data_IF_364936741055
#
_entry.id   IF_364936741055
#
_cell.length_a   1.000
_cell.length_b   1.000
_cell.length_c   1.000
_cell.angle_alpha   90.00
_cell.angle_beta   90.00
_cell.angle_gamma   90.00
#
_symmetry.space_group_name_H-M   'P 1'
#
loop_
_entity.id
_entity.type
_entity.pdbx_description
1 polymer ?
#
# COMPACT_ATOMS: atom_id res chain seq x y z
N UNK A 1 28.28 41.04 77.88
CA UNK A 1 28.96 40.59 76.63
C UNK A 1 28.18 39.09 76.43
N UNK A 2 27.49 38.70 75.33
CA UNK A 2 26.57 37.48 75.05
C UNK A 2 26.80 37.48 73.47
N UNK A 3 27.35 36.56 73.40
CA UNK A 3 28.23 36.25 71.82
C UNK A 3 26.92 35.38 71.39
N UNK A 4 25.63 35.57 70.25
CA UNK A 4 25.12 34.50 69.28
C UNK A 4 25.51 34.32 68.30
N UNK A 5 26.33 33.78 68.00
CA UNK A 5 26.64 33.21 66.37
C UNK A 5 25.11 32.65 65.53
N UNK A 6 25.01 33.47 64.66
CA UNK A 6 24.39 33.11 63.86
C UNK A 6 24.81 32.19 62.13
N UNK A 7 24.63 30.93 62.16
CA UNK A 7 25.13 30.22 61.07
C UNK A 7 24.22 30.30 60.13
N UNK A 8 24.64 30.98 58.93
CA UNK A 8 23.51 31.25 57.88
C UNK A 8 23.64 29.79 57.31
N UNK A 9 22.63 28.94 57.34
CA UNK A 9 22.22 28.11 56.07
C UNK A 9 22.21 28.20 54.99
N UNK A 10 22.95 27.81 54.06
CA UNK A 10 23.29 27.58 52.63
C UNK A 10 22.93 26.58 52.18
N UNK A 11 21.13 27.00 51.54
CA UNK A 11 20.20 26.35 50.92
C UNK A 11 21.07 26.22 49.69
N UNK A 12 21.50 24.77 49.03
CA UNK A 12 21.63 24.51 47.60
C UNK A 12 20.39 24.33 46.91
N UNK A 13 20.70 24.91 45.51
CA UNK A 13 19.58 24.74 44.43
C UNK A 13 19.09 23.25 43.93
N UNK A 14 18.00 23.13 44.62
CA UNK A 14 17.20 22.34 43.99
C UNK A 14 17.57 21.96 42.58
N UNK A 15 17.64 20.85 42.60
CA UNK A 15 17.88 20.61 41.08
C UNK A 15 16.26 20.69 40.53
N UNK A 16 16.30 20.75 39.51
CA UNK A 16 14.71 20.46 38.66
C UNK A 16 14.75 19.71 37.71
N UNK A 17 13.80 18.53 38.59
CA UNK A 17 13.88 17.49 37.16
C UNK A 17 13.47 17.91 36.01
N UNK A 18 14.65 17.12 35.47
CA UNK A 18 14.26 16.81 33.97
C UNK A 18 13.28 16.43 33.85
N UNK A 19 12.34 17.40 32.97
CA UNK A 19 11.15 16.95 32.27
C UNK A 19 11.05 16.31 31.54
N UNK A 20 11.02 15.01 31.15
CA UNK A 20 10.85 13.99 30.36
C UNK A 20 10.13 14.59 28.76
N UNK A 21 11.17 14.25 27.78
CA UNK A 21 9.97 15.13 26.61
C UNK A 21 9.01 14.23 25.99
N UNK A 22 7.70 14.64 26.21
CA UNK A 22 6.49 13.86 25.85
C UNK A 22 6.77 13.39 24.19
N UNK A 23 6.18 12.43 24.20
CA UNK A 23 5.85 11.90 22.93
C UNK A 23 5.84 12.36 21.62
N UNK A 24 4.95 13.56 21.68
CA UNK A 24 4.97 14.70 20.56
C UNK A 24 6.29 15.38 20.55
N UNK A 25 6.72 15.65 21.26
CA UNK A 25 8.26 16.05 21.40
C UNK A 25 9.18 15.65 20.94
N UNK A 26 9.42 14.06 21.13
CA UNK A 26 9.98 13.24 20.58
C UNK A 26 10.06 12.74 19.12
N UNK A 27 8.83 12.64 18.67
CA UNK A 27 8.59 12.50 17.24
C UNK A 27 9.23 13.82 16.53
N UNK A 28 8.48 14.69 16.80
CA UNK A 28 8.91 16.18 16.10
C UNK A 28 10.37 16.56 16.56
N UNK A 29 10.99 16.32 17.45
CA UNK A 29 12.81 16.41 17.06
C UNK A 29 13.14 15.42 16.26
N UNK A 30 12.72 14.36 16.49
CA UNK A 30 13.19 13.24 14.97
C UNK A 30 12.48 13.82 13.76
N UNK A 31 11.57 14.16 13.83
CA UNK A 31 10.84 14.29 12.33
C UNK A 31 12.08 15.81 11.54
N UNK A 32 12.06 16.67 12.63
CA UNK A 32 12.76 18.07 12.08
C UNK A 32 14.11 17.79 12.15
N UNK A 33 14.61 16.65 12.97
CA UNK A 33 16.15 16.00 12.40
C UNK A 33 16.66 15.56 10.84
N UNK A 34 15.82 14.78 10.40
CA UNK A 34 15.41 14.30 9.47
C UNK A 34 15.18 14.95 8.36
N UNK A 35 14.37 16.60 8.33
CA UNK A 35 14.27 17.31 7.02
C UNK A 35 15.57 18.33 7.64
N UNK A 36 16.45 18.21 8.37
CA UNK A 36 17.75 19.05 8.31
C UNK A 36 18.98 18.51 7.98
N UNK A 37 18.75 17.25 7.94
CA UNK A 37 19.79 16.13 7.84
C UNK A 37 20.28 16.46 6.11
N UNK A 38 19.44 17.13 4.99
CA UNK A 38 19.80 17.33 3.86
C UNK A 38 21.03 18.55 3.79
N UNK A 39 21.21 18.79 2.84
CA UNK A 39 22.29 20.15 2.19
C UNK A 39 21.62 21.37 2.14
N UNK A 40 21.88 22.07 2.87
CA UNK A 40 21.41 23.59 3.44
C UNK A 40 20.38 23.14 4.52
N UNK A 41 20.73 23.95 5.62
CA UNK A 41 19.76 24.42 6.89
C UNK A 41 18.65 25.01 6.61
N UNK A 42 17.64 25.08 6.22
CA UNK A 42 16.15 25.52 5.90
C UNK A 42 15.27 25.37 6.56
N UNK A 43 15.15 26.33 7.91
CA UNK A 43 14.42 25.98 9.04
C UNK A 43 12.52 25.90 8.49
N UNK A 44 12.33 24.43 8.99
CA UNK A 44 10.93 23.70 8.67
C UNK A 44 10.31 25.40 7.87
N UNK A 45 9.31 25.65 7.01
CA UNK A 45 8.32 25.90 6.66
C UNK A 45 7.14 25.79 7.40
N UNK A 46 6.29 27.14 7.30
CA UNK A 46 4.96 26.70 8.78
C UNK A 46 3.95 25.46 7.92
N UNK A 47 4.23 25.52 6.93
CA UNK A 47 3.57 24.44 6.07
C UNK A 47 3.70 22.93 6.66
N UNK A 48 5.12 22.47 6.44
CA UNK A 48 6.26 21.27 6.75
C UNK A 48 5.41 21.17 8.42
N UNK A 49 6.03 22.49 9.58
CA UNK A 49 5.66 22.08 10.93
C UNK A 49 4.09 21.58 11.21
N UNK A 50 3.25 22.48 10.26
CA UNK A 50 1.48 21.86 10.63
C UNK A 50 1.55 20.36 9.94
N UNK A 51 2.01 19.94 9.03
CA UNK A 51 2.02 18.82 8.36
C UNK A 51 2.76 17.55 9.55
N UNK A 52 3.81 17.92 9.58
CA UNK A 52 4.42 17.25 11.04
C UNK A 52 3.38 16.73 12.23
N UNK A 53 2.88 18.02 12.90
CA UNK A 53 1.66 18.18 13.70
C UNK A 53 0.47 16.92 12.75
N UNK A 54 -0.04 17.30 11.85
CA UNK A 54 -0.87 16.21 11.33
C UNK A 54 -0.83 14.71 11.34
N UNK A 55 0.36 14.53 10.71
CA UNK A 55 0.83 12.89 11.25
C UNK A 55 0.94 12.62 12.17
N UNK A 56 1.67 13.17 13.65
CA UNK A 56 1.51 13.04 14.97
C UNK A 56 -0.05 13.25 15.42
N UNK A 57 -1.20 13.73 15.13
CA UNK A 57 -2.22 13.52 15.48
C UNK A 57 -3.05 11.83 14.75
N UNK A 58 -2.83 11.70 14.12
CA UNK A 58 -3.76 10.70 12.80
C UNK A 58 -2.55 9.59 13.44
N UNK A 59 -1.59 9.29 13.83
CA UNK A 59 -0.24 8.08 14.02
C UNK A 59 -1.04 7.93 15.85
N UNK A 60 -1.29 9.25 16.93
CA UNK A 60 -1.64 8.84 18.17
C UNK A 60 -2.69 8.66 18.09
N UNK A 61 -3.69 8.54 17.68
CA UNK A 61 -5.00 8.47 16.80
C UNK A 61 -4.79 6.69 16.80
N UNK A 62 -4.60 6.40 15.48
CA UNK A 62 -4.48 4.89 14.66
C UNK A 62 -3.61 3.87 15.89
N UNK A 63 -2.64 4.57 16.98
CA UNK A 63 -1.73 3.59 17.73
C UNK A 63 -2.59 3.44 18.92
N UNK A 64 -4.03 4.20 19.51
CA UNK A 64 -4.74 4.05 20.32
C UNK A 64 -5.92 3.08 19.80
N UNK A 65 -6.94 3.44 18.95
CA UNK A 65 -7.71 2.79 18.38
C UNK A 65 -7.23 1.10 18.04
N UNK A 66 -5.69 1.03 17.29
CA UNK A 66 -5.45 -0.53 17.34
C UNK A 66 -5.02 -1.04 18.35
N UNK A 67 -4.30 -0.37 19.59
CA UNK A 67 -3.94 -1.60 21.22
C UNK A 67 -5.56 -1.28 21.30
N UNK A 68 -6.89 -0.33 21.32
CA UNK A 68 -7.99 -0.76 22.00
C UNK A 68 -9.07 -2.25 21.41
N UNK A 69 -8.15 -2.45 20.12
CA UNK A 69 -8.20 -3.34 19.10
C UNK A 69 -7.87 -5.01 19.55
N UNK A 70 -6.33 -4.77 19.90
CA UNK A 70 -5.41 -5.86 20.80
C UNK A 70 -6.13 -6.26 22.03
N UNK A 71 -6.27 -4.96 23.01
CA UNK A 71 -7.05 -5.49 24.55
C UNK A 71 -8.41 -6.15 24.28
N UNK A 72 -9.21 -6.14 23.22
CA UNK A 72 -10.35 -6.32 22.77
C UNK A 72 -10.64 -8.27 22.32
N UNK A 73 -9.47 -8.38 22.02
CA UNK A 73 -8.77 -9.91 22.04
C UNK A 73 -8.92 -10.66 22.83
N UNK A 74 -9.33 -11.56 23.53
CA UNK A 74 -8.78 -12.98 24.42
C UNK A 74 -7.11 -12.46 24.37
N UNK A 75 -6.74 -13.52 25.81
CA UNK A 75 -5.31 -13.15 25.84
C UNK A 75 -4.52 -14.72 25.21
N UNK A 76 -5.01 -15.58 24.50
CA UNK A 76 -4.92 -16.65 23.72
C UNK A 76 -4.23 -16.21 22.54
N UNK A 77 -5.28 -14.92 22.11
CA UNK A 77 -5.00 -14.61 20.41
C UNK A 77 -4.39 -13.27 21.09
N UNK A 78 -4.22 -12.75 21.98
CA UNK A 78 -3.66 -11.27 22.18
C UNK A 78 -2.40 -11.16 21.73
N UNK A 79 -1.67 -10.25 21.12
CA UNK A 79 -0.50 -10.06 20.51
C UNK A 79 0.41 -9.25 22.13
N UNK A 80 1.24 -10.30 22.57
CA UNK A 80 2.11 -9.51 23.71
C UNK A 80 2.54 -7.86 23.71
N UNK A 81 3.24 -7.87 22.71
CA UNK A 81 3.74 -6.03 22.33
C UNK A 81 2.18 -5.32 22.27
N UNK A 82 2.52 -3.94 23.16
CA UNK A 82 1.38 -3.04 23.36
C UNK A 82 1.69 -2.30 22.52
N UNK A 83 1.13 -1.86 21.26
CA UNK A 83 0.77 -0.71 20.24
C UNK A 83 1.06 0.72 20.65
N UNK A 84 2.10 0.77 21.51
CA UNK A 84 2.30 2.43 21.68
C UNK A 84 3.73 2.78 21.00
N UNK A 85 3.99 4.05 21.13
CA UNK A 85 4.92 4.70 20.76
C UNK A 85 6.10 4.48 21.40
N UNK A 86 6.40 3.51 22.17
CA UNK A 86 7.25 2.71 23.10
C UNK A 86 7.94 2.21 22.18
N UNK A 87 6.99 1.43 21.29
CA UNK A 87 7.48 0.19 20.59
C UNK A 87 7.28 0.39 19.23
N UNK A 88 6.88 1.73 18.90
CA UNK A 88 7.54 2.20 17.62
C UNK A 88 9.11 2.62 17.07
N UNK A 89 9.31 1.98 15.98
CA UNK A 89 10.34 2.15 14.79
C UNK A 89 10.13 3.89 14.70
N UNK A 90 11.10 4.86 15.59
CA UNK A 90 10.91 6.16 15.55
C UNK A 90 12.23 6.57 14.19
N UNK A 91 12.93 5.86 14.05
CA UNK A 91 13.66 6.27 12.78
C UNK A 91 13.65 5.94 11.83
N UNK A 92 12.69 4.99 11.54
CA UNK A 92 11.98 4.62 10.38
C UNK A 92 10.97 5.20 10.29
N UNK A 93 9.78 5.73 11.04
CA UNK A 93 9.12 6.33 10.77
C UNK A 93 9.26 7.66 10.42
N UNK A 94 10.45 8.35 11.35
CA UNK A 94 10.68 10.19 10.90
C UNK A 94 10.91 9.89 9.69
N UNK A 95 12.13 9.07 9.18
CA UNK A 95 12.28 9.21 7.64
C UNK A 95 11.26 9.12 6.88
N UNK A 96 9.97 8.11 6.88
CA UNK A 96 8.84 7.79 6.29
C UNK A 96 7.76 9.37 6.07
N UNK A 97 7.44 9.75 7.38
CA UNK A 97 7.02 10.89 7.25
C UNK A 97 7.27 11.93 6.65
N UNK A 98 8.85 12.47 6.51
CA UNK A 98 9.54 12.99 5.81
C UNK A 98 9.64 12.72 4.62
N UNK A 99 9.71 12.15 3.88
CA UNK A 99 8.82 11.67 2.50
C UNK A 99 7.92 11.79 2.41
N UNK A 100 6.85 11.11 2.65
CA UNK A 100 5.53 11.30 2.57
C UNK A 100 4.81 12.81 2.41
N UNK A 101 5.56 13.92 3.26
CA UNK A 101 5.14 14.90 2.80
C UNK A 101 5.91 16.04 2.36
N UNK A 102 7.07 15.75 2.35
CA UNK A 102 7.62 15.86 0.57
C UNK A 102 6.62 15.96 -0.15
N UNK A 103 6.45 14.59 -0.34
CA UNK A 103 5.47 14.67 -1.62
C UNK A 103 4.37 15.42 -1.58
N UNK A 104 3.73 15.58 -0.60
CA UNK A 104 2.27 16.57 -0.04
C UNK A 104 1.28 15.83 0.07
N UNK A 105 1.60 14.13 0.45
CA UNK A 105 0.51 13.45 1.40
C UNK A 105 0.28 14.12 2.94
N UNK A 106 -0.76 14.00 3.19
CA UNK A 106 -1.53 14.87 4.60
C UNK A 106 -2.32 13.82 5.29
N UNK A 107 -2.28 12.84 6.23
CA UNK A 107 -3.03 12.03 7.00
C UNK A 107 -4.39 12.69 7.19
N UNK A 108 -4.14 13.84 7.70
CA UNK A 108 -5.99 14.64 7.79
C UNK A 108 -6.68 14.74 6.99
N UNK A 109 -6.24 14.86 5.56
CA UNK A 109 -7.03 14.59 4.22
C UNK A 109 -7.80 13.52 4.06
N UNK A 110 -9.23 13.47 3.65
CA UNK A 110 -9.67 12.12 3.36
C UNK A 110 -8.92 11.40 1.94
N UNK A 111 -8.44 10.15 2.29
CA UNK A 111 -8.11 9.33 1.10
C UNK A 111 -6.75 10.01 0.40
N UNK A 112 -5.73 10.89 1.02
CA UNK A 112 -4.83 11.09 0.71
C UNK A 112 -4.07 10.12 1.33
N UNK A 113 -3.84 9.36 1.96
CA UNK A 113 -3.19 8.48 3.20
C UNK A 113 -3.57 8.12 4.57
N UNK A 114 -3.21 6.70 4.36
CA UNK A 114 -3.50 5.99 5.68
C UNK A 114 -2.28 5.04 6.28
N UNK A 115 -2.03 5.93 7.70
CA UNK A 115 -1.05 5.12 8.48
C UNK A 115 -1.75 3.55 8.72
N UNK A 116 -0.40 2.41 9.06
CA UNK A 116 -1.16 1.15 9.32
C UNK A 116 0.02 0.58 9.91
N UNK A 117 -0.61 0.14 11.31
CA UNK A 117 1.06 -0.45 12.17
C UNK A 117 0.67 -1.55 11.99
N UNK A 118 2.19 -2.40 12.16
CA UNK A 118 1.98 -3.52 11.76
C UNK A 118 3.38 -4.10 12.42
N UNK A 119 3.91 -5.26 13.09
CA UNK A 119 4.26 -5.86 14.20
C UNK A 119 5.76 -6.25 12.99
N UNK A 120 7.22 -5.65 13.22
CA UNK A 120 8.29 -6.00 12.28
C UNK A 120 8.97 -7.29 13.97
N UNK A 121 8.89 -8.51 12.90
CA UNK A 121 9.54 -9.69 13.44
C UNK A 121 10.69 -9.46 13.76
N UNK A 122 12.14 -8.86 13.02
CA UNK A 122 13.39 -8.88 12.94
C UNK A 122 13.72 -7.50 13.99
N UNK A 123 13.07 -6.87 14.20
CA UNK A 123 13.05 -5.62 15.25
C UNK A 123 12.38 -5.70 16.90
N UNK A 124 11.25 -6.54 16.89
CA UNK A 124 10.50 -6.80 17.71
C UNK A 124 9.33 -5.42 18.07
N UNK A 125 9.67 -4.53 17.00
CA UNK A 125 9.15 -3.11 16.81
C UNK A 125 8.03 -3.08 16.04
N UNK A 126 7.07 -2.08 16.16
CA UNK A 126 5.73 -1.79 15.20
C UNK A 126 6.68 -0.50 14.05
N UNK A 127 6.39 -1.23 12.80
CA UNK A 127 6.64 -0.31 11.52
C UNK A 127 5.27 0.29 11.11
N UNK A 128 5.46 1.62 10.72
CA UNK A 128 4.29 1.90 10.44
C UNK A 128 4.30 2.23 8.53
N UNK A 129 3.32 1.37 8.24
CA UNK A 129 3.04 1.46 6.96
C UNK A 129 2.23 2.64 6.36
N UNK A 130 2.09 3.42 5.06
CA UNK A 130 1.78 4.37 4.50
C UNK A 130 1.06 4.15 2.98
N UNK A 131 -0.28 3.62 3.20
CA UNK A 131 -1.62 3.25 2.40
C UNK A 131 -2.02 4.08 1.38
N UNK A 132 -1.70 4.79 0.45
CA UNK A 132 -2.21 5.55 -0.32
C UNK A 132 -3.43 5.11 -0.91
N UNK A 133 -4.75 6.42 -0.56
CA UNK A 133 -5.78 6.72 -0.82
C UNK A 133 -6.04 7.08 -1.96
N UNK A 134 -7.07 6.75 -3.08
CA UNK A 134 -7.01 6.84 -4.17
C UNK A 134 -7.25 8.78 -4.76
N UNK A 135 -7.07 9.61 -3.76
CA UNK A 135 -6.61 11.05 -4.06
C UNK A 135 -4.90 11.19 -3.98
N UNK A 136 -4.38 10.07 -2.95
CA UNK A 136 -3.05 10.36 -2.68
C UNK A 136 -2.51 10.03 -4.38
N UNK A 137 -3.19 8.34 -5.25
CA UNK A 137 -2.46 8.24 -6.20
C UNK A 137 -2.67 9.38 -7.24
N UNK A 138 -3.80 10.18 -7.35
CA UNK A 138 -4.20 11.42 -8.19
C UNK A 138 -2.67 12.34 -8.19
N UNK A 139 -2.65 12.77 -6.62
CA UNK A 139 -1.84 13.67 -6.32
C UNK A 139 0.10 13.20 -6.60
N UNK A 140 0.54 11.69 -6.25
CA UNK A 140 1.46 10.84 -6.71
C UNK A 140 1.64 11.10 -8.43
N UNK A 141 0.68 10.94 -9.01
CA UNK A 141 0.94 10.71 -10.75
C UNK A 141 0.66 11.86 -11.03
N UNK A 142 -0.08 12.91 -10.25
CA UNK A 142 0.06 14.64 -10.91
C UNK A 142 1.53 14.72 -10.92
N UNK A 143 2.31 14.42 -9.55
CA UNK A 143 3.48 15.15 -9.40
C UNK A 143 4.56 14.49 -9.93
N UNK A 144 4.63 13.21 -9.82
CA UNK A 144 5.71 12.56 -10.52
C UNK A 144 5.24 11.97 -11.86
N UNK A 145 4.06 12.47 -12.88
CA UNK A 145 3.98 12.06 -14.46
C UNK A 145 4.76 12.58 -15.28
N UNK A 146 4.78 12.12 -16.40
CA UNK A 146 5.76 12.47 -17.65
C UNK A 146 4.42 13.41 -18.36
N UNK A 147 3.79 12.56 -19.00
CA UNK A 147 2.45 13.42 -19.78
C UNK A 147 1.40 13.26 -18.58
N UNK A 148 0.88 14.72 -17.82
CA UNK A 148 0.24 14.45 -17.09
C UNK A 148 -1.20 15.05 -17.47
N UNK A 149 -2.22 13.81 -17.88
CA UNK A 149 -3.74 14.74 -18.78
C UNK A 149 -4.18 16.05 -18.45
N UNK A 150 -4.57 16.90 -18.98
CA UNK A 150 -5.35 18.15 -18.31
C UNK A 150 -6.28 18.00 -17.68
N UNK A 151 -7.32 17.15 -18.13
CA UNK A 151 -8.68 16.15 -17.49
C UNK A 151 -8.51 14.73 -17.82
N UNK A 152 -9.14 14.21 -16.16
CA UNK A 152 -9.24 12.64 -16.30
C UNK A 152 -10.92 12.75 -15.35
N UNK A 153 -11.45 12.27 -16.90
CA UNK A 153 -13.23 12.22 -16.49
C UNK A 153 -13.15 10.41 -16.33
N UNK A 154 -13.85 9.77 -15.31
CA UNK A 154 -14.32 8.74 -14.41
C UNK A 154 -15.73 8.30 -14.29
N UNK A 155 -16.33 7.77 -15.07
CA UNK A 155 -17.58 7.63 -15.35
C UNK A 155 -18.10 5.95 -14.80
N UNK A 156 -19.27 5.30 -14.05
CA UNK A 156 -20.09 4.18 -13.76
C UNK A 156 -20.85 3.96 -15.08
N UNK A 157 -20.96 3.56 -16.01
CA UNK A 157 -21.82 2.65 -16.91
C UNK A 157 -23.07 1.66 -16.29
N UNK A 158 -24.00 2.35 -16.77
CA UNK A 158 -25.22 1.60 -15.97
C UNK A 158 -25.95 1.02 -16.96
N UNK A 159 -26.78 -0.21 -16.79
CA UNK A 159 -27.49 -0.56 -17.74
C UNK A 159 -28.32 0.21 -18.97
N UNK A 160 -28.50 0.70 -18.09
CA UNK A 160 -29.65 2.16 -18.95
C UNK A 160 -29.41 3.28 -19.15
N UNK A 161 -27.24 3.50 -19.46
CA UNK A 161 -27.04 4.64 -20.09
C UNK A 161 -26.85 4.03 -21.45
N UNK A 162 -26.72 4.91 -22.13
CA UNK A 162 -25.95 4.92 -23.63
C UNK A 162 -24.62 4.96 -23.77
N UNK A 163 -23.63 4.65 -23.77
CA UNK A 163 -22.18 4.85 -23.84
C UNK A 163 -21.40 4.06 -25.52
N UNK A 164 -20.63 4.71 -26.36
CA UNK A 164 -20.60 5.05 -27.65
C UNK A 164 -19.08 5.03 -27.25
N UNK A 165 -18.12 3.98 -27.46
CA UNK A 165 -16.41 4.51 -27.53
C UNK A 165 -16.37 4.88 -28.87
N UNK A 166 -15.70 6.27 -29.07
CA UNK A 166 -14.89 6.27 -30.18
C UNK A 166 -13.43 5.80 -30.64
N UNK A 167 -13.04 4.70 -30.85
CA UNK A 167 -12.00 4.24 -30.86
C UNK A 167 -10.67 5.34 -32.18
N UNK A 168 -9.49 5.36 -31.67
CA UNK A 168 -8.67 6.12 -33.01
C UNK A 168 -8.78 5.00 -33.93
N UNK A 169 -8.90 4.99 -35.29
CA UNK A 169 -8.89 4.66 -36.59
C UNK A 169 -8.66 5.02 -37.70
N UNK A 170 -8.98 4.85 -38.72
CA UNK A 170 -8.65 6.01 -40.10
C UNK A 170 -9.68 6.44 -40.14
N UNK A 171 -10.77 6.96 -39.34
CA UNK A 171 -12.01 7.74 -40.16
C UNK A 171 -11.57 8.68 -38.10
N UNK A 172 -11.38 8.24 -37.30
CA UNK A 172 -10.93 8.96 -36.15
C UNK A 172 -9.40 9.42 -35.95
N UNK A 173 -9.18 10.17 -35.82
CA UNK A 173 -7.57 10.54 -35.16
C UNK A 173 -7.29 10.57 -34.45
N UNK A 174 -8.39 10.82 -33.57
CA UNK A 174 -7.98 10.45 -31.75
C UNK A 174 -9.30 9.87 -31.06
N UNK A 175 -8.93 9.40 -29.76
CA UNK A 175 -10.00 8.57 -29.25
C UNK A 175 -10.73 9.46 -28.53
N UNK A 176 -12.06 9.10 -28.34
CA UNK A 176 -13.11 9.89 -27.48
C UNK A 176 -14.67 9.14 -26.95
N UNK A 177 -15.65 9.34 -26.53
CA UNK A 177 -16.48 8.95 -26.58
C UNK A 177 -18.35 9.64 -26.52
N UNK A 178 -19.44 9.37 -27.11
CA UNK A 178 -20.33 9.63 -26.65
C UNK A 178 -20.93 8.88 -25.51
N UNK A 179 -21.62 9.87 -24.25
CA UNK A 179 -22.18 8.86 -22.84
C UNK A 179 -23.68 10.34 -22.21
N UNK A 180 -24.74 9.03 -22.27
CA UNK A 180 -25.73 10.06 -22.20
C UNK A 180 -26.31 9.33 -21.37
N UNK A 181 -26.84 9.73 -20.13
CA UNK A 181 -27.43 9.37 -18.60
C UNK A 181 -29.43 9.39 -19.23
N UNK A 182 -29.59 8.19 -19.71
CA UNK A 182 -31.33 8.75 -20.42
C UNK A 182 -32.20 8.58 -19.17
N UNK A 183 -31.93 7.90 -18.15
CA UNK A 183 -32.92 8.48 -16.34
C UNK A 183 -31.67 8.63 -15.50
N UNK A 184 -31.48 9.67 -15.41
CA UNK A 184 -30.39 10.22 -14.17
C UNK A 184 -30.62 9.68 -12.22
N UNK A 185 -32.08 9.25 -11.96
CA UNK A 185 -32.73 8.88 -10.79
C UNK A 185 -32.67 7.25 -10.59
N UNK A 186 -32.87 6.57 -11.38
CA UNK A 186 -33.00 4.63 -12.49
C UNK A 186 -31.90 4.49 -13.24
N UNK A 187 -30.77 4.44 -12.80
CA UNK A 187 -29.52 4.05 -14.01
C UNK A 187 -29.81 2.76 -14.28
N UNK A 188 -30.45 1.75 -13.49
CA UNK A 188 -30.23 -0.15 -13.38
C UNK A 188 -28.98 -0.28 -12.42
N UNK A 189 -28.56 -1.62 -13.16
CA UNK A 189 -27.83 -2.53 -12.89
C UNK A 189 -26.15 -1.52 -13.00
N UNK A 190 -24.87 -1.52 -12.38
CA UNK A 190 -23.47 -1.03 -13.53
C UNK A 190 -23.20 -2.48 -13.80
N UNK A 191 -22.99 -2.25 -15.31
CA UNK A 191 -22.62 -3.11 -15.93
C UNK A 191 -20.40 -3.02 -16.66
N UNK A 192 -20.11 -1.96 -16.28
CA UNK A 192 -18.77 -1.38 -16.32
C UNK A 192 -18.49 -0.09 -15.78
N UNK A 193 -17.58 0.24 -16.24
CA UNK A 193 -16.99 1.94 -16.18
C UNK A 193 -15.98 2.40 -17.26
N UNK A 194 -15.68 3.66 -17.21
CA UNK A 194 -14.59 3.79 -18.47
C UNK A 194 -13.88 5.03 -17.53
N UNK A 195 -12.27 5.44 -17.92
CA UNK A 195 -11.69 6.83 -18.02
C UNK A 195 -11.39 7.10 -19.17
N UNK A 196 -11.25 8.68 -18.95
CA UNK A 196 -10.64 9.34 -20.27
C UNK A 196 -9.53 10.28 -19.75
N UNK A 197 -8.70 10.14 -19.84
CA UNK A 197 -6.90 11.36 -20.21
C UNK A 197 -7.78 12.21 -21.09
N UNK A 198 -7.80 13.47 -21.37
CA UNK A 198 -7.79 14.42 -22.13
C UNK A 198 -6.63 15.34 -21.94
N UNK A 199 -5.79 15.60 -23.42
CA UNK A 199 -4.96 16.38 -23.75
C UNK A 199 -4.81 17.41 -24.54
N UNK A 200 -5.63 18.68 -24.21
CA UNK A 200 -6.02 19.62 -24.71
C UNK A 200 -5.45 20.35 -25.85
N UNK A 201 -3.56 20.19 -25.84
CA UNK A 201 -2.86 20.58 -26.52
C UNK A 201 -2.21 19.28 -27.51
N UNK A 202 -2.27 18.21 -27.02
CA UNK A 202 -1.60 17.32 -27.71
C UNK A 202 -2.93 16.41 -27.71
N UNK A 203 -4.07 16.13 -28.54
CA UNK A 203 -5.49 15.49 -28.54
C UNK A 203 -5.12 13.85 -29.37
N UNK A 204 -4.19 14.02 -29.90
CA UNK A 204 -3.97 12.68 -30.23
C UNK A 204 -2.92 11.75 -29.31
N UNK A 205 -2.61 11.91 -28.02
CA UNK A 205 -2.55 11.50 -26.59
C UNK A 205 -3.56 10.69 -25.77
N UNK A 206 -4.74 11.49 -26.55
CA UNK A 206 -6.39 11.21 -25.46
C UNK A 206 -6.26 9.67 -25.36
N UNK A 207 -6.69 8.85 -24.57
CA UNK A 207 -7.16 7.50 -24.44
C UNK A 207 -8.11 7.54 -23.44
N UNK A 208 -9.04 6.32 -24.20
CA UNK A 208 -10.24 5.86 -23.18
C UNK A 208 -9.98 4.43 -22.85
N UNK A 209 -10.44 4.22 -21.72
CA UNK A 209 -10.10 2.60 -21.59
C UNK A 209 -11.88 2.69 -20.92
N UNK A 210 -12.01 1.60 -21.23
CA UNK A 210 -13.46 1.16 -20.87
C UNK A 210 -13.06 -0.44 -20.24
N UNK A 211 -13.58 -0.74 -18.98
CA UNK A 211 -13.56 -1.77 -17.93
C UNK A 211 -14.95 -2.27 -17.95
N UNK A 212 -14.57 -3.41 -18.37
CA UNK A 212 -15.75 -4.37 -17.77
C UNK A 212 -16.18 -4.74 -15.93
N UNK A 213 -17.55 -5.31 -16.08
CA UNK A 213 -17.57 -5.59 -14.42
C UNK A 213 -16.91 -6.39 -14.31
N UNK A 214 -16.39 -7.81 -14.84
CA UNK A 214 -15.67 -8.57 -14.86
C UNK A 214 -14.19 -7.83 -14.16
N UNK A 215 -13.87 -7.04 -15.02
CA UNK A 215 -12.52 -6.79 -14.77
C UNK A 215 -12.33 -5.39 -13.60
N UNK A 216 -13.04 -4.94 -13.07
CA UNK A 216 -13.14 -4.42 -12.11
C UNK A 216 -13.69 -5.10 -10.93
N UNK A 217 -14.42 -6.04 -10.50
CA UNK A 217 -14.39 -7.04 -10.08
C UNK A 217 -13.09 -8.13 -9.63
N UNK A 218 -12.09 -8.46 -10.76
CA UNK A 218 -11.26 -8.66 -10.76
C UNK A 218 -9.92 -8.16 -9.57
N UNK A 219 -10.22 -6.58 -9.24
CA UNK A 219 -9.49 -5.93 -8.60
C UNK A 219 -10.10 -5.64 -7.23
N UNK A 220 -11.19 -6.58 -6.64
CA UNK A 220 -11.78 -6.45 -5.49
C UNK A 220 -10.72 -7.35 -4.82
N UNK A 221 -10.33 -7.16 -3.58
CA UNK A 221 -9.47 -7.41 -2.81
C UNK A 221 -10.15 -8.84 -2.15
N UNK A 222 -9.20 -10.41 -2.06
CA UNK A 222 -9.71 -11.40 -1.94
C UNK A 222 -10.97 -11.46 -0.12
N UNK A 223 -9.87 -10.59 0.58
CA UNK A 223 -10.76 -10.67 1.88
C UNK A 223 -11.46 -9.15 1.75
N UNK A 224 -12.37 -8.72 1.12
CA UNK A 224 -13.22 -7.16 1.21
C UNK A 224 -14.26 -7.88 1.45
N UNK A 225 -14.11 -6.89 2.54
CA UNK A 225 -15.96 -6.92 3.17
C UNK A 225 -16.83 -6.53 2.31
N UNK A 226 -18.07 -7.80 3.02
CA UNK A 226 -19.18 -7.44 2.63
C UNK A 226 -19.97 -5.92 2.66
N UNK A 227 -19.81 -4.85 3.67
CA UNK A 227 -20.18 -3.87 3.96
C UNK A 227 -19.55 -2.71 2.67
N UNK A 228 -18.47 -2.71 2.01
CA UNK A 228 -17.55 -2.24 0.98
C UNK A 228 -17.70 -2.80 -0.47
N UNK A 229 -17.91 -4.03 -0.66
CA UNK A 229 -18.40 -4.49 -1.87
C UNK A 229 -19.81 -5.32 -1.82
N UNK A 230 -20.41 -4.72 -1.36
CA UNK A 230 -21.42 -6.32 -0.86
C UNK A 230 -21.11 -7.75 -0.83
N UNK A 231 -22.67 -8.08 -0.43
CA UNK A 231 -22.37 -9.74 -0.11
C UNK A 231 -22.67 -10.10 1.31
N UNK A 232 -22.64 -11.52 1.54
CA UNK A 232 -23.30 -12.13 2.54
C UNK A 232 -22.88 -11.86 3.87
N UNK A 233 -23.01 -11.23 5.11
CA UNK A 233 -22.88 -10.71 5.97
C UNK A 233 -23.43 -11.92 7.35
N UNK A 234 -22.68 -12.53 8.56
CA UNK A 234 -23.32 -13.41 9.46
C UNK A 234 -24.36 -12.44 10.34
N UNK A 235 -25.55 -12.70 10.17
CA UNK A 235 -26.28 -12.27 11.31
C UNK A 235 -26.40 -13.15 12.91
N UNK A 236 -26.05 -12.19 13.54
CA UNK A 236 -25.72 -12.61 15.10
C UNK A 236 -26.83 -11.95 16.05
N UNK A 237 -26.99 -12.95 16.73
CA UNK A 237 -28.37 -12.72 17.62
C UNK A 237 -28.14 -13.71 19.40
N UNK A 238 -28.31 -12.78 20.13
CA UNK A 238 -27.16 -13.23 21.42
C UNK A 238 -25.99 -13.88 21.21
N UNK A 239 -25.19 -13.03 20.49
CA UNK A 239 -23.83 -14.22 20.24
C UNK A 239 -23.65 -15.49 19.56
N UNK A 240 -25.23 -15.78 18.95
CA UNK A 240 -25.04 -17.07 18.30
C UNK A 240 -25.29 -16.70 16.84
N UNK A 241 -24.58 -17.44 15.82
CA UNK A 241 -24.94 -17.07 14.72
C UNK A 241 -26.23 -17.76 14.21
N UNK A 242 -27.12 -16.70 13.65
CA UNK A 242 -28.89 -16.81 13.43
C UNK A 242 -29.28 -17.59 12.00
N UNK A 243 -28.40 -16.69 11.07
CA UNK A 243 -28.37 -16.59 9.53
C UNK A 243 -26.74 -15.87 8.81
N UNK A 244 -27.42 -15.94 7.44
CA UNK A 244 -26.67 -14.52 6.63
C UNK A 244 -27.29 -13.80 5.84
N UNK A 245 -27.33 -12.48 5.88
CA UNK A 245 -27.81 -10.97 5.20
C UNK A 245 -27.26 -10.52 4.15
N UNK A 246 -27.94 -10.44 3.12
CA UNK A 246 -27.44 -9.77 1.83
C UNK A 246 -27.32 -7.94 2.42
N UNK A 247 -26.31 -7.94 2.13
CA UNK A 247 -25.93 -6.16 2.67
C UNK A 247 -25.46 -5.64 0.66
N UNK A 248 -26.01 -4.79 0.33
CA UNK A 248 -25.78 -4.07 -0.72
C UNK A 248 -24.13 -3.69 -0.82
N UNK A 249 -23.89 -3.01 0.28
CA UNK A 249 -22.55 -2.71 0.77
C UNK A 249 -22.22 -1.38 -0.02
N UNK A 250 -21.24 -0.30 -0.26
CA UNK A 250 -21.04 0.26 -1.00
C UNK A 250 -20.30 0.23 -2.46
N UNK A 251 -20.91 -0.67 -3.16
CA UNK A 251 -20.54 -1.18 -4.11
C UNK A 251 -20.14 -0.40 -5.05
N UNK A 252 -21.00 0.59 -5.44
CA UNK A 252 -20.83 1.21 -6.57
C UNK A 252 -19.35 2.95 -6.36
N UNK A 253 -19.86 2.84 -5.13
CA UNK A 253 -18.34 3.90 -4.54
C UNK A 253 -17.10 3.36 -4.76
N UNK A 254 -17.22 1.73 -4.45
CA UNK A 254 -15.77 0.84 -4.34
C UNK A 254 -15.61 0.29 -6.07
N UNK A 255 -16.67 0.50 -7.30
CA UNK A 255 -16.41 0.64 -8.44
C UNK A 255 -15.74 1.61 -8.90
N UNK A 256 -16.35 2.90 -8.45
CA UNK A 256 -15.91 3.91 -9.19
C UNK A 256 -14.51 4.43 -8.92
N UNK A 257 -14.12 4.02 -7.37
CA UNK A 257 -12.68 4.04 -6.88
C UNK A 257 -11.46 3.03 -7.34
N UNK A 258 -11.82 1.92 -7.79
CA UNK A 258 -11.46 1.16 -8.78
C UNK A 258 -10.66 1.90 -10.18
N UNK A 259 -11.72 2.24 -10.68
CA UNK A 259 -11.66 2.31 -12.10
C UNK A 259 -10.41 3.94 -12.03
N UNK A 260 -10.89 5.13 -10.62
CA UNK A 260 -10.30 6.37 -10.71
C UNK A 260 -8.77 5.51 -10.12
N UNK A 261 -8.37 4.74 -9.20
CA UNK A 261 -6.97 4.10 -8.88
C UNK A 261 -6.29 3.52 -10.49
N UNK A 262 -7.20 3.09 -11.29
CA UNK A 262 -6.57 2.70 -12.52
C UNK A 262 -6.59 3.97 -13.95
N UNK A 263 -7.50 4.24 -13.42
CA UNK A 263 -7.12 6.00 -14.31
C UNK A 263 -5.71 6.59 -14.27
N UNK A 264 -5.47 7.03 -12.57
CA UNK A 264 -4.41 7.85 -12.49
C UNK A 264 -3.02 6.68 -12.26
N UNK A 265 -3.30 5.55 -12.18
CA UNK A 265 -2.33 4.32 -11.97
C UNK A 265 -1.72 4.23 -13.63
N UNK A 266 -2.68 4.44 -14.37
CA UNK A 266 -1.49 4.42 -16.19
C UNK A 266 -0.78 5.66 -16.34
N UNK A 267 -1.36 6.37 -15.43
CA UNK A 267 0.30 7.66 -15.82
C UNK A 267 1.42 7.21 -15.75
N UNK A 268 2.10 7.76 -16.46
CA UNK A 268 3.35 7.29 -16.64
C UNK A 268 4.25 8.56 -15.95
N UNK A 269 5.31 7.51 -15.08
CA UNK A 269 5.85 8.06 -14.13
C UNK A 269 7.31 8.51 -15.07
N UNK A 270 7.81 10.06 -14.64
CA UNK A 270 8.55 10.72 -14.93
C UNK A 270 9.80 10.18 -14.51
N UNK A 271 11.19 9.76 -15.48
CA UNK A 271 11.93 9.74 -14.21
C UNK A 271 12.68 10.59 -14.10
N UNK A 272 12.63 11.76 -15.15
CA UNK A 272 13.47 13.15 -14.27
C UNK A 272 12.73 13.82 -13.05
N UNK A 273 11.65 13.36 -12.59
CA UNK A 273 10.99 13.99 -11.72
C UNK A 273 11.43 13.12 -10.42
N UNK A 274 11.67 11.49 -10.45
CA UNK A 274 12.04 10.84 -9.39
C UNK A 274 13.13 11.36 -8.45
N UNK A 275 12.60 11.83 -7.25
CA UNK A 275 13.75 11.89 -6.00
C UNK A 275 13.52 11.09 -4.90
N UNK A 276 14.68 11.49 -3.91
CA UNK A 276 14.92 10.14 -2.99
C UNK A 276 14.09 9.85 -2.50
N UNK A 277 13.04 11.03 -2.39
CA UNK A 277 11.49 10.94 -1.51
C UNK A 277 10.54 9.60 -2.34
N UNK A 278 10.45 9.79 -3.63
CA UNK A 278 9.76 8.81 -4.49
C UNK A 278 10.26 7.28 -4.09
N UNK A 279 11.92 7.28 -4.59
CA UNK A 279 12.48 6.19 -3.77
C UNK A 279 12.10 5.42 -2.77
N UNK A 280 12.22 6.12 -1.66
CA UNK A 280 11.72 6.14 -0.70
C UNK A 280 10.32 5.31 -0.01
N UNK A 281 9.51 6.07 -0.66
CA UNK A 281 7.84 5.48 -1.15
C UNK A 281 7.89 3.72 -1.79
N UNK A 282 8.99 4.07 -2.97
CA UNK A 282 9.13 2.60 -3.34
C UNK A 282 9.27 1.22 -2.68
N UNK A 283 10.31 1.78 -1.45
CA UNK A 283 11.22 1.31 -0.73
C UNK A 283 10.25 0.26 0.31
N UNK A 284 9.38 1.59 0.67
CA UNK A 284 8.30 1.77 1.24
C UNK A 284 6.96 0.55 1.37
N UNK A 285 6.56 0.92 0.16
CA UNK A 285 5.57 -0.42 -0.69
C UNK A 285 6.07 -1.54 -0.90
N UNK A 286 7.63 -1.30 -0.84
CA UNK A 286 8.07 -3.25 -0.77
C UNK A 286 8.48 -3.68 0.11
N UNK A 287 8.83 -3.43 1.60
CA UNK A 287 8.88 -3.64 2.50
C UNK A 287 7.40 -4.14 3.40
N UNK A 288 6.26 -3.44 2.78
CA UNK A 288 5.09 -3.75 3.37
C UNK A 288 4.71 -5.34 2.51
N UNK A 289 4.97 -5.36 1.61
CA UNK A 289 4.31 -6.35 0.45
C UNK A 289 5.05 -7.82 1.54
N UNK A 290 6.41 -7.40 1.54
CA UNK A 290 7.11 -8.63 1.98
C UNK A 290 6.87 -8.80 3.43
N UNK A 291 5.97 -7.67 4.38
CA UNK A 291 5.51 -8.06 5.79
C UNK A 291 3.92 -8.86 6.02
N UNK A 292 3.60 -8.05 4.72
CA UNK A 292 2.34 -8.90 4.43
C UNK A 292 2.40 -10.85 3.97
N UNK A 293 3.44 -10.97 3.09
CA UNK A 293 3.59 -12.31 2.64
C UNK A 293 4.26 -13.06 4.04
N UNK A 294 4.99 -12.47 5.27
CA UNK A 294 5.53 -12.84 6.25
C UNK A 294 4.68 -13.42 7.04
N UNK A 295 3.14 -12.19 7.02
CA UNK A 295 1.81 -12.41 8.17
C UNK A 295 1.51 -13.79 7.49
N UNK A 296 1.13 -13.96 6.12
CA UNK A 296 0.09 -14.60 5.43
C UNK A 296 1.44 -16.78 5.69
N UNK A 297 2.62 -16.65 5.28
CA UNK A 297 3.26 -17.50 6.07
C UNK A 297 3.32 -17.88 7.50
N UNK A 298 2.78 -17.03 8.45
CA UNK A 298 2.91 -16.96 9.83
C UNK A 298 1.47 -18.16 10.29
N UNK A 299 0.15 -17.49 9.48
CA UNK A 299 -1.10 -17.79 9.51
C UNK A 299 -1.21 -18.96 8.93
N UNK A 300 -0.47 -19.81 8.25
CA UNK A 300 -0.32 -20.66 7.31
C UNK A 300 0.38 -21.92 7.75
N UNK A 301 1.97 -21.54 8.15
CA UNK A 301 3.33 -22.48 8.52
C UNK A 301 2.98 -23.27 9.49
N UNK A 302 1.64 -23.79 10.13
CA UNK A 302 1.31 -24.89 10.92
C UNK A 302 0.17 -25.92 10.05
N UNK A 303 0.24 -25.80 9.10
CA UNK A 303 -0.81 -26.15 8.35
C UNK A 303 -0.22 -28.14 8.43
N UNK A 304 -1.22 -28.75 8.80
CA UNK A 304 -1.00 -30.30 8.28
C UNK A 304 0.15 -30.85 7.28
N UNK A 305 1.24 -31.47 7.62
CA UNK A 305 1.89 -31.56 6.44
C UNK A 305 1.46 -32.46 5.65
N UNK A 306 1.64 -32.34 4.45
CA UNK A 306 1.20 -33.23 3.21
C UNK A 306 2.56 -34.08 3.10
N UNK A 307 2.24 -35.44 4.08
CA UNK A 307 3.36 -36.71 3.66
C UNK A 307 3.04 -37.03 2.05
N UNK A 308 3.50 -36.78 1.07
CA UNK A 308 3.42 -37.55 0.05
C UNK A 308 4.40 -38.77 0.43
N UNK A 309 4.13 -39.82 0.40
CA UNK A 309 4.63 -41.25 0.38
C UNK A 309 4.27 -41.19 -0.95
N UNK A 310 5.77 -41.81 -1.35
CA UNK A 310 5.72 -41.86 -2.84
C UNK A 310 5.41 -43.18 -2.81
N UNK A 311 4.35 -43.52 -3.73
CA UNK A 311 3.93 -44.86 -4.19
C UNK A 311 5.06 -45.71 -5.10
N UNK A 312 5.52 -46.37 -4.38
CA UNK A 312 6.95 -47.06 -4.87
C UNK A 312 7.04 -47.80 -6.09
N UNK A 313 7.59 -48.00 -7.16
CA UNK A 313 6.96 -48.78 -7.84
C UNK A 313 7.66 -50.38 -7.53
N UNK A 314 6.32 -51.32 -8.18
CA UNK A 314 7.14 -52.82 -7.65
C UNK A 314 8.42 -53.28 -8.61
N UNK A 315 8.99 -53.81 -7.79
CA UNK A 315 10.11 -54.87 -8.38
C UNK A 315 9.96 -55.60 -9.44
N UNK A 316 10.52 -56.12 -10.46
CA UNK A 316 11.75 -56.43 -10.05
C UNK A 316 12.82 -57.03 -11.58
N UNK A 317 13.65 -56.48 -12.44
CA UNK A 317 14.53 -57.31 -13.21
C UNK A 317 16.12 -57.29 -12.65
N UNK A 318 16.86 -57.96 -12.09
CA UNK A 318 18.12 -58.35 -11.74
C UNK A 318 19.12 -57.53 -13.25
N UNK A 319 20.21 -57.19 -12.57
CA UNK A 319 21.34 -57.79 -12.83
C UNK A 319 22.30 -56.91 -12.16
N UNK A 320 23.41 -57.50 -11.33
CA UNK A 320 24.15 -57.18 -10.69
C UNK A 320 25.40 -56.93 -11.73
N UNK A 321 26.86 -55.75 -11.16
CA UNK A 321 27.30 -55.37 -12.22
C UNK A 321 28.83 -55.69 -12.80
N UNK A 322 29.37 -54.88 -13.32
CA UNK A 322 31.09 -54.52 -13.25
C UNK A 322 31.54 -52.84 -13.16
N UNK A 323 32.36 -52.87 -12.66
CA UNK A 323 33.69 -52.21 -11.60
C UNK A 323 34.32 -51.27 -12.58
N UNK A 324 33.60 -50.05 -12.46
CA UNK A 324 35.17 -48.79 -12.15
C UNK A 324 35.63 -48.50 -13.36
N UNK A 325 35.56 -47.52 -13.63
CA UNK A 325 36.55 -46.80 -13.79
C UNK A 325 36.55 -44.65 -13.82
N UNK A 326 37.66 -44.24 -13.13
CA UNK A 326 37.38 -42.89 -13.11
C UNK A 326 38.34 -42.10 -14.07
N UNK A 327 37.54 -40.98 -14.71
CA UNK A 327 38.49 -39.98 -15.26
C UNK A 327 37.62 -38.50 -15.08
N UNK A 328 38.18 -37.84 -14.17
CA UNK A 328 38.18 -36.37 -14.66
C UNK A 328 37.73 -35.41 -15.19
N UNK A 329 37.12 -34.55 -15.59
CA UNK A 329 37.07 -33.26 -16.58
C UNK A 329 35.67 -32.22 -15.74
N UNK A 330 36.59 -31.06 -15.60
CA UNK A 330 35.91 -29.87 -15.11
C UNK A 330 34.82 -29.01 -16.10
N UNK A 331 33.95 -29.10 -15.91
CA UNK A 331 32.65 -28.21 -16.59
C UNK A 331 32.54 -27.10 -16.13
N UNK A 332 32.61 -26.06 -17.11
CA UNK A 332 32.73 -24.85 -17.32
C UNK A 332 31.17 -24.11 -16.90
N UNK A 333 31.50 -23.05 -16.03
CA UNK A 333 29.94 -22.57 -16.18
C UNK A 333 29.30 -21.63 -17.61
N UNK A 334 29.83 -21.66 -18.33
CA UNK A 334 29.90 -20.27 -19.05
C UNK A 334 29.84 -21.18 -20.71
N UNK A 335 29.19 -22.27 -20.92
CA UNK A 335 28.90 -22.59 -22.08
C UNK A 335 27.14 -22.95 -22.39
N UNK A 336 26.43 -21.71 -23.04
CA UNK A 336 24.87 -21.13 -23.46
C UNK A 336 24.69 -21.99 -24.62
N UNK A 337 25.49 -22.98 -25.27
CA UNK A 337 24.76 -23.33 -26.44
C UNK A 337 24.04 -24.29 -26.64
N UNK A 338 23.34 -24.61 -25.64
CA UNK A 338 22.28 -25.37 -25.45
C UNK A 338 21.05 -24.51 -25.68
N UNK A 339 20.09 -22.90 -25.45
CA UNK A 339 19.31 -22.46 -25.67
C UNK A 339 18.76 -21.25 -26.49
N UNK A 340 18.99 -22.22 -27.55
CA UNK A 340 18.54 -21.64 -29.11
C UNK A 340 17.33 -22.66 -30.11
N UNK A 341 16.48 -22.28 -29.82
CA UNK A 341 15.08 -22.54 -30.85
C UNK A 341 15.69 -22.59 -32.31
N UNK A 342 14.86 -23.90 -32.60
CA UNK A 342 15.33 -23.53 -34.35
C UNK A 342 14.61 -22.56 -34.87
N UNK A 343 14.91 -21.69 -36.01
CA UNK A 343 14.70 -20.67 -36.57
C UNK A 343 14.02 -21.63 -37.94
N UNK A 344 12.52 -21.44 -37.80
CA UNK A 344 12.17 -22.18 -39.47
C UNK A 344 11.95 -21.15 -40.21
N UNK A 345 12.74 -21.10 -41.12
CA UNK A 345 12.78 -20.02 -42.36
C UNK A 345 12.37 -20.56 -43.65
N UNK A 346 10.70 -20.15 -43.66
CA UNK A 346 10.11 -19.69 -45.15
C UNK A 346 10.12 -21.04 -46.56
N UNK A 347 8.98 -21.30 -46.68
CA UNK A 347 8.93 -20.92 -48.16
C UNK A 347 7.53 -22.00 -48.45
N UNK A 348 6.60 -20.64 -49.45
CA UNK A 348 5.89 -20.87 -50.77
C UNK A 348 4.92 -21.86 -51.16
N UNK A 349 3.23 -21.89 -50.73
CA UNK A 349 2.92 -21.59 -52.08
C UNK A 349 1.44 -20.45 -52.12
#
# INVERSE_FOLDING_TARGET
>A
MSTTDQTKQQTAPAEIPKKEPTQSERFMTKVISEFGSGVGEVALTKFQKRLAQNYFIALDAILKTTEEKRLKKSEKFRDAVPVTWQHVNMEKLARDVVAMARVGFDPSQPNHINPIPYKNKHTGKYDITFIEGYRGIELKATKYGLDVPDHVTVELVYSTDKFRPVKKDSKNQYEGYEFEIVNAFDRGDIIGGFYYHSYSKAPEKNKLVVMTKKDIEKRKPDHASPEFWGGEKDKWENNKKVGTETVEGWYDKMAWKTIYRAAYGDITIDSQKIDDDYLRLKQMESDFAEAEVDEEIRENANGPIIDITPNGPPADATKSPPANDKSTGESDPDNFSGDVPPVEQEMEF
#
